data_IF_253422973281
#
_entry.id   IF_253422973281
#
_cell.length_a   1.000
_cell.length_b   1.000
_cell.length_c   1.000
_cell.angle_alpha   90.00
_cell.angle_beta   90.00
_cell.angle_gamma   90.00
#
_symmetry.space_group_name_H-M   'P 1'
#
loop_
_entity.id
_entity.type
_entity.pdbx_description
1 polymer ?
#
# COMPACT_ATOMS: atom_id res chain seq x y z
N UNK A 1 -13.52 -7.32 -8.92
CA UNK A 1 -12.79 -7.69 -7.82
C UNK A 1 -11.18 -7.35 -7.85
N UNK A 2 -10.85 -7.80 -6.68
CA UNK A 2 -9.51 -7.57 -6.03
C UNK A 2 -8.84 -9.57 -5.96
N UNK A 3 -7.86 -9.44 -6.48
CA UNK A 3 -7.30 -10.78 -6.27
C UNK A 3 -6.62 -10.99 -5.22
N UNK A 4 -7.07 -11.32 -4.30
CA UNK A 4 -5.90 -11.87 -3.16
C UNK A 4 -4.73 -12.61 -3.07
N UNK A 5 -4.97 -13.40 -3.78
CA UNK A 5 -3.56 -14.91 -4.54
C UNK A 5 -2.77 -13.78 -5.15
N UNK A 6 -3.23 -12.77 -6.03
CA UNK A 6 -2.28 -11.81 -6.69
C UNK A 6 -1.55 -10.65 -5.94
N UNK A 7 -1.49 -10.70 -4.71
CA UNK A 7 -1.79 -9.88 -3.74
C UNK A 7 -2.36 -8.44 -3.70
N UNK A 8 -3.42 -7.85 -4.57
CA UNK A 8 -4.03 -7.07 -4.52
C UNK A 8 -5.19 -6.58 -3.89
N UNK A 9 -5.24 -5.08 -3.28
CA UNK A 9 -5.92 -4.82 -2.13
C UNK A 9 -6.97 -3.67 -2.63
N UNK A 10 -8.10 -3.93 -2.29
CA UNK A 10 -9.09 -2.50 -2.64
C UNK A 10 -9.17 -1.38 -1.93
N UNK A 11 -9.38 -0.26 -2.32
CA UNK A 11 -9.69 0.69 -1.41
C UNK A 11 -10.49 2.01 -2.15
N UNK A 12 -11.44 2.43 -1.44
CA UNK A 12 -12.51 3.39 -2.81
C UNK A 12 -11.89 5.26 -2.15
N UNK A 13 -11.80 5.33 -3.33
CA UNK A 13 -11.17 6.61 -3.20
C UNK A 13 -11.79 7.86 -3.87
N UNK A 14 -12.44 8.71 -3.92
CA UNK A 14 -13.53 9.87 -3.71
C UNK A 14 -14.53 9.00 -4.48
N UNK A 15 -15.30 7.78 -3.73
CA UNK A 15 -16.12 6.97 -4.18
C UNK A 15 -15.95 5.88 -5.35
N UNK A 16 -14.89 6.37 -5.72
CA UNK A 16 -13.94 4.89 -7.25
C UNK A 16 -13.40 4.08 -6.32
N UNK A 17 -13.53 2.88 -6.84
CA UNK A 17 -13.47 1.60 -6.10
C UNK A 17 -11.55 1.59 -6.87
N UNK A 18 -10.46 1.61 -6.25
CA UNK A 18 -9.21 1.39 -6.75
C UNK A 18 -8.76 0.19 -6.54
N UNK A 19 -7.53 -0.33 -7.14
CA UNK A 19 -7.22 -1.75 -6.95
C UNK A 19 -5.70 -1.25 -6.65
N UNK A 20 -5.04 -1.81 -5.28
CA UNK A 20 -3.80 -1.32 -5.19
C UNK A 20 -2.74 -2.88 -5.15
N UNK A 21 -1.60 -2.59 -5.61
CA UNK A 21 -1.06 -4.22 -5.56
C UNK A 21 0.52 -3.12 -5.68
N UNK A 22 1.63 -3.93 -4.58
CA UNK A 22 3.06 -3.42 -4.88
C UNK A 22 3.52 -4.54 -5.90
N UNK A 23 3.89 -3.81 -6.93
CA UNK A 23 4.98 -4.81 -7.51
C UNK A 23 6.59 -4.05 -7.22
N UNK A 24 7.33 -4.73 -8.10
CA UNK A 24 8.62 -4.74 -7.66
C UNK A 24 9.23 -2.95 -8.00
N UNK A 25 8.45 -2.28 -8.88
CA UNK A 25 8.54 -1.05 -9.40
C UNK A 25 8.31 0.20 -8.01
N UNK A 26 7.01 -0.47 -7.45
CA UNK A 26 6.47 0.45 -6.42
C UNK A 26 6.86 -0.29 -5.76
N UNK A 27 7.28 -1.08 -5.22
CA UNK A 27 8.40 -1.20 -3.76
C UNK A 27 9.69 -0.32 -4.07
N UNK A 28 10.25 -0.30 -5.18
CA UNK A 28 11.39 0.25 -5.42
C UNK A 28 11.18 1.93 -5.20
N UNK A 29 9.81 2.36 -5.33
CA UNK A 29 9.65 3.64 -5.35
C UNK A 29 9.22 3.94 -3.58
N UNK A 30 8.69 3.26 -2.96
CA UNK A 30 8.34 3.16 -1.50
C UNK A 30 9.78 3.39 -1.08
N UNK A 31 11.12 2.41 -1.11
CA UNK A 31 12.28 2.43 -0.89
C UNK A 31 12.92 3.68 -0.54
N UNK A 32 12.52 4.30 -2.02
CA UNK A 32 13.14 5.66 -2.52
C UNK A 32 12.30 7.27 -1.51
N UNK A 33 11.45 6.57 -1.58
CA UNK A 33 9.99 7.49 -1.04
C UNK A 33 10.03 7.45 0.96
N UNK A 34 10.46 6.54 0.98
CA UNK A 34 11.12 6.32 3.04
C UNK A 34 11.52 6.49 3.32
N UNK A 35 12.41 6.51 2.50
CA UNK A 35 14.42 5.94 2.98
C UNK A 35 15.02 5.12 3.78
N UNK A 36 14.29 3.81 3.20
CA UNK A 36 14.53 2.77 3.76
C UNK A 36 15.47 1.70 3.58
N UNK A 37 16.35 1.23 4.49
CA UNK A 37 18.36 0.45 3.80
C UNK A 37 17.07 -0.66 3.15
N UNK A 38 16.13 -1.29 3.82
CA UNK A 38 15.34 -2.45 3.02
C UNK A 38 14.07 -3.11 3.22
N UNK A 39 13.09 -3.49 2.09
CA UNK A 39 12.01 -3.66 2.65
C UNK A 39 11.41 -4.47 3.57
N UNK A 40 12.08 -5.01 4.28
CA UNK A 40 12.01 -5.79 5.57
C UNK A 40 12.08 -5.00 6.61
N UNK A 41 12.83 -3.20 6.86
CA UNK A 41 12.93 -2.78 8.02
C UNK A 41 11.55 -2.03 7.53
N UNK A 42 11.04 -1.57 6.46
CA UNK A 42 9.85 -1.18 6.21
C UNK A 42 8.74 -1.94 6.48
N UNK A 43 8.60 -3.43 6.24
CA UNK A 43 7.38 -4.12 7.39
C UNK A 43 7.75 -4.09 8.89
N UNK A 44 9.04 -4.28 9.17
CA UNK A 44 9.62 -4.28 10.93
C UNK A 44 8.57 -2.79 11.12
N UNK A 45 8.52 -2.01 10.81
CA UNK A 45 8.38 -0.74 11.03
C UNK A 45 6.75 -0.90 11.20
N UNK A 46 5.99 -0.94 9.92
CA UNK A 46 4.42 -1.17 9.80
C UNK A 46 4.04 -2.16 11.08
N UNK A 47 4.37 -3.44 11.36
CA UNK A 47 4.21 -4.39 11.96
C UNK A 47 4.53 -3.74 13.73
N UNK A 48 5.48 -3.14 13.89
CA UNK A 48 5.71 -2.35 14.99
C UNK A 48 5.04 -1.15 15.68
N UNK A 49 4.07 -1.05 14.67
CA UNK A 49 3.25 0.61 14.74
C UNK A 49 3.72 1.85 14.61
N UNK A 50 4.77 1.55 14.22
CA UNK A 50 5.88 3.01 14.40
C UNK A 50 6.01 3.78 12.95
N UNK A 51 4.45 3.57 11.99
CA UNK A 51 4.24 4.57 10.63
C UNK A 51 3.26 5.73 11.36
N UNK A 52 3.56 6.58 10.61
CA UNK A 52 3.04 7.89 10.30
C UNK A 52 2.15 7.80 9.20
N UNK A 53 1.12 8.92 9.04
CA UNK A 53 0.04 9.40 8.00
C UNK A 53 1.06 9.37 6.77
N UNK A 54 2.12 9.56 6.60
CA UNK A 54 2.96 10.13 5.78
C UNK A 54 3.46 8.69 4.98
N UNK A 55 3.61 7.90 5.38
CA UNK A 55 4.33 6.22 5.30
C UNK A 55 2.71 5.19 4.89
N UNK A 56 1.50 5.65 5.63
CA UNK A 56 0.43 5.29 4.67
C UNK A 56 0.52 5.87 3.69
N UNK A 57 0.34 7.05 3.90
CA UNK A 57 0.19 7.74 2.15
C UNK A 57 1.25 7.43 1.45
N UNK A 58 2.40 7.11 1.25
CA UNK A 58 3.72 6.77 0.62
C UNK A 58 3.29 5.11 -0.02
N UNK A 59 2.94 4.08 0.85
CA UNK A 59 2.14 2.95 0.84
C UNK A 59 1.18 2.97 -0.32
N UNK A 60 0.27 3.60 -0.18
CA UNK A 60 -0.93 4.08 -0.50
C UNK A 60 -0.93 4.08 -2.48
N UNK A 61 0.26 5.20 -2.11
CA UNK A 61 0.54 5.93 -3.70
C UNK A 61 1.23 4.91 -4.47
N UNK A 62 2.29 4.13 -3.68
CA UNK A 62 2.79 3.17 -4.76
C UNK A 62 1.90 1.98 -4.83
N UNK A 63 1.51 1.35 -3.71
CA UNK A 63 0.03 0.33 -4.08
C UNK A 63 -0.86 0.69 -5.18
N UNK A 64 -1.95 2.41 -5.67
CA UNK A 64 -2.24 2.54 -6.82
C UNK A 64 -1.14 2.54 -8.13
N UNK A 65 0.11 3.24 -8.01
CA UNK A 65 1.35 2.71 -9.36
C UNK A 65 1.07 1.39 -9.84
N UNK A 66 1.34 0.32 -8.50
CA UNK A 66 1.76 -0.95 -8.74
C UNK A 66 0.21 -1.48 -9.42
N UNK A 67 -0.83 -0.70 -8.94
CA UNK A 67 -2.15 -1.58 -9.79
C UNK A 67 -2.58 -0.67 -10.98
N UNK A 68 -1.69 -0.23 -11.77
CA UNK A 68 -2.44 0.52 -12.57
C UNK A 68 -2.74 1.65 -12.74
N UNK A 69 -2.65 2.54 -11.42
CA UNK A 69 -3.85 3.99 -11.02
C UNK A 69 -2.52 4.77 -11.22
N UNK A 70 -1.96 5.54 -11.95
CA UNK A 70 -0.98 6.87 -11.98
C UNK A 70 -1.66 7.93 -11.59
N UNK A 71 -2.08 7.74 -10.04
CA UNK A 71 -2.50 8.88 -9.35
C UNK A 71 -1.37 9.53 -8.78
N UNK A 72 -1.01 11.41 -9.13
CA UNK A 72 -0.30 11.94 -8.46
C UNK A 72 -0.11 12.19 -7.11
N UNK A 73 0.76 12.11 -6.34
CA UNK A 73 0.38 12.34 -4.58
C UNK A 73 -0.23 13.17 -4.33
N UNK A 74 -0.21 14.61 -4.89
CA UNK A 74 -0.75 16.02 -4.97
C UNK A 74 -2.19 15.48 -4.88
N UNK A 75 -3.01 14.52 -5.90
CA UNK A 75 -4.12 14.19 -5.81
C UNK A 75 -4.54 12.74 -4.92
N UNK A 76 -4.05 12.00 -4.19
CA UNK A 76 -3.96 11.47 -3.17
C UNK A 76 -4.25 12.45 -2.09
N UNK A 77 -3.36 12.74 -1.47
CA UNK A 77 -3.57 13.90 -0.35
C UNK A 77 -4.55 15.26 -0.56
N UNK A 78 -5.44 15.48 -1.44
CA UNK A 78 -6.75 15.83 -1.83
C UNK A 78 -7.52 15.28 -1.96
N UNK A 79 -7.86 13.67 -1.48
CA UNK A 79 -8.04 12.57 -1.90
C UNK A 79 -9.83 12.02 -0.24
N UNK A 80 -10.85 11.73 -0.67
CA UNK A 80 -11.26 11.34 0.18
C UNK A 80 -11.48 10.00 0.35
N UNK A 81 -11.05 9.21 1.85
CA UNK A 81 -10.58 7.70 1.33
C UNK A 81 -12.02 7.30 2.01
N UNK A 82 -12.97 6.65 1.59
CA UNK A 82 -13.94 5.86 2.51
C UNK A 82 -13.59 4.81 3.51
N UNK A 83 -14.11 5.27 4.73
CA UNK A 83 -13.65 4.31 5.91
C UNK A 83 -12.58 5.40 6.95
N UNK A 84 -12.39 6.48 5.79
CA UNK A 84 -11.03 7.46 6.37
C UNK A 84 -9.75 6.93 6.86
N UNK A 85 -8.77 7.67 8.09
CA UNK A 85 -7.75 7.26 8.37
C UNK A 85 -7.34 5.52 8.65
N UNK A 86 -8.47 5.35 8.93
CA UNK A 86 -8.33 3.87 10.29
C UNK A 86 -8.20 2.58 9.03
N UNK A 87 -9.36 2.99 7.70
CA UNK A 87 -9.41 2.21 6.71
C UNK A 87 -8.10 2.39 5.54
N UNK A 88 -7.31 3.64 5.51
CA UNK A 88 -6.30 4.06 4.98
C UNK A 88 -5.18 3.19 5.48
N UNK A 89 -5.13 3.37 7.10
CA UNK A 89 -3.56 2.34 7.18
C UNK A 89 -4.18 0.86 7.52
N UNK A 90 -5.00 0.04 7.43
CA UNK A 90 -5.81 -1.15 7.34
C UNK A 90 -5.36 -1.82 5.86
N UNK A 91 -5.95 -0.90 4.68
CA UNK A 91 -4.89 -1.47 3.47
C UNK A 91 -3.85 -1.38 3.07
N UNK A 92 -3.22 -0.24 3.36
CA UNK A 92 -1.67 0.01 3.42
C UNK A 92 -1.12 -1.85 4.09
N UNK A 93 -1.32 -1.42 5.51
CA UNK A 93 -1.22 -3.32 6.53
C UNK A 93 -1.34 -4.53 5.20
N UNK A 94 -2.37 -4.54 4.72
CA UNK A 94 -2.93 -5.19 3.75
C UNK A 94 -1.94 -5.56 2.71
N UNK A 95 -1.72 -4.36 2.31
CA UNK A 95 -0.41 -4.84 1.10
C UNK A 95 0.74 -4.89 1.47
N UNK A 96 1.01 -4.52 2.58
CA UNK A 96 2.67 -5.18 2.51
C UNK A 96 2.66 -6.74 3.09
N UNK A 97 1.24 -7.19 3.71
CA UNK A 97 0.86 -8.70 4.23
C UNK A 97 1.11 -9.35 3.30
N UNK A 98 0.38 -8.82 2.47
CA UNK A 98 0.20 -9.69 0.90
C UNK A 98 1.79 -9.34 0.05
N UNK A 99 2.54 -8.44 0.19
CA UNK A 99 3.14 -8.78 -1.00
C UNK A 99 4.71 -9.44 -0.41
N UNK A 100 4.86 -9.45 1.01
CA UNK A 100 5.65 -10.77 1.32
C UNK A 100 4.59 -11.83 1.61
N UNK A 101 3.79 -12.13 1.34
CA UNK A 101 3.56 -13.21 1.84
C UNK A 101 4.15 -14.47 1.58
N UNK A 102 5.00 -15.44 1.83
CA UNK A 102 5.68 -16.23 0.69
C UNK A 102 4.44 -17.08 0.01
N UNK A 103 5.22 -17.01 -0.90
CA UNK A 103 3.87 -18.50 -2.19
C UNK A 103 4.55 -19.58 -1.36
N UNK A 104 3.34 -20.05 -0.63
CA UNK A 104 3.54 -21.50 0.09
C UNK A 104 2.89 -21.76 0.88
N UNK A 105 2.73 -20.74 2.11
CA UNK A 105 1.98 -21.02 3.35
C UNK A 105 0.69 -21.52 3.40
N UNK A 106 0.29 -22.40 2.61
CA UNK A 106 -0.94 -22.96 2.73
C UNK A 106 -0.98 -24.34 1.91
N UNK A 107 -0.70 -25.24 2.13
CA UNK A 107 -0.66 -26.99 2.13
C UNK A 107 -1.07 -27.28 3.22
#
# INVERSE_FOLDING_TARGET
MANPLAGEVALVIDGERRVLKLTLGALAELETALGADSLVALVERFEGGRFSARDVMALLLAGLHGGGHPLPAAALLAAEIDGGAAEAARAAGLLLARAFAQPGAGA
#
